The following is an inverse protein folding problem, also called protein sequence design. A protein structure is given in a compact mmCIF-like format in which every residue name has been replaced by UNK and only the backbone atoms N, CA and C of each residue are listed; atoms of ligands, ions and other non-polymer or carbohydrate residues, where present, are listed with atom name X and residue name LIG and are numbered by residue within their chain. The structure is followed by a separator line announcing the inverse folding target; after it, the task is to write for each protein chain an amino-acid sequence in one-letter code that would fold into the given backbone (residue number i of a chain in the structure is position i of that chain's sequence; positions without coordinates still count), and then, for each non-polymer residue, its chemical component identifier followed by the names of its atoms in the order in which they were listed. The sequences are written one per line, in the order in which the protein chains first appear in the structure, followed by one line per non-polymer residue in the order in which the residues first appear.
data_IF_421742973657
#
_entry.id   IF_421742973657
#
_cell.length_a   1.000
_cell.length_b   1.000
_cell.length_c   1.000
_cell.angle_alpha   90.00
_cell.angle_beta   90.00
_cell.angle_gamma   90.00
#
_symmetry.space_group_name_H-M   'P 1'
#
loop_
_entity.id
_entity.type
_entity.pdbx_description
1 polymer ?
#
# COMPACT_ATOMS: atom_id res chain seq x y z
N UNK A 1 -16.19 9.46 -8.97
CA UNK A 1 -14.67 8.87 -9.07
C UNK A 1 -14.31 7.72 -9.87
N UNK A 2 -14.89 6.71 -10.07
CA UNK A 2 -14.85 5.98 -11.27
C UNK A 2 -15.32 6.19 -12.63
N UNK A 3 -15.88 6.99 -12.63
CA UNK A 3 -16.50 7.83 -14.08
C UNK A 3 -15.17 8.42 -15.19
N UNK A 4 -14.07 8.84 -14.22
CA UNK A 4 -13.13 9.77 -14.87
C UNK A 4 -12.28 8.82 -15.34
N UNK A 5 -11.93 7.87 -14.40
CA UNK A 5 -10.83 6.55 -15.01
C UNK A 5 -11.30 6.06 -15.90
N UNK A 6 -12.70 5.55 -16.17
CA UNK A 6 -13.11 4.70 -17.30
C UNK A 6 -13.08 5.41 -18.56
N UNK A 7 -13.63 6.51 -18.04
CA UNK A 7 -13.85 7.66 -19.45
C UNK A 7 -12.22 7.76 -20.34
N UNK A 8 -11.41 7.59 -19.50
CA UNK A 8 -10.10 8.04 -19.62
C UNK A 8 -9.20 6.87 -20.65
N UNK A 9 -9.97 5.86 -19.58
CA UNK A 9 -9.01 4.63 -19.86
C UNK A 9 -9.58 3.99 -21.42
N UNK A 10 -11.30 4.22 -21.70
CA UNK A 10 -11.90 4.23 -22.74
C UNK A 10 -10.80 4.96 -24.01
N UNK A 11 -10.83 6.42 -23.65
CA UNK A 11 -10.29 7.37 -24.91
C UNK A 11 -8.99 6.54 -25.03
N UNK A 12 -8.12 6.37 -24.32
CA UNK A 12 -6.70 6.50 -24.63
C UNK A 12 -6.87 4.68 -25.44
N UNK A 13 -7.82 3.60 -24.96
CA UNK A 13 -7.40 2.35 -25.53
C UNK A 13 -7.99 2.35 -26.96
N UNK A 14 -9.13 3.29 -27.55
CA UNK A 14 -10.02 3.51 -28.71
C UNK A 14 -8.62 4.09 -29.35
N UNK A 15 -7.90 5.14 -28.75
CA UNK A 15 -6.78 6.34 -29.39
C UNK A 15 -5.29 5.28 -29.67
N UNK A 16 -5.17 4.65 -28.83
CA UNK A 16 -3.91 4.18 -29.05
C UNK A 16 -3.63 2.82 -28.97
N UNK A 17 -4.73 1.80 -28.84
CA UNK A 17 -5.04 0.52 -29.16
C UNK A 17 -3.71 -0.12 -28.41
N UNK A 18 -3.20 -0.11 -27.41
CA UNK A 18 -2.58 -0.68 -26.72
C UNK A 18 -2.69 -2.35 -26.39
N UNK A 19 -1.22 -2.72 -26.30
CA UNK A 19 -1.48 -4.40 -25.83
C UNK A 19 -2.00 -4.53 -24.46
N UNK A 20 -1.35 -3.81 -23.39
CA UNK A 20 -1.94 -3.70 -22.21
C UNK A 20 -3.38 -2.87 -22.31
N UNK A 21 -4.42 -2.78 -21.76
CA UNK A 21 -5.62 -2.19 -21.71
C UNK A 21 -5.44 -1.33 -20.58
N UNK A 22 -4.82 -1.57 -19.57
CA UNK A 22 -4.41 -0.60 -18.15
C UNK A 22 -3.11 0.05 -18.90
N UNK A 23 -2.12 0.25 -19.55
CA UNK A 23 -1.20 1.18 -19.58
C UNK A 23 -1.96 2.55 -19.42
N UNK A 24 -2.33 2.83 -19.55
CA UNK A 24 -3.17 4.02 -19.12
C UNK A 24 -3.38 4.76 -17.85
N UNK A 25 -3.11 3.90 -17.12
CA UNK A 25 -2.97 3.93 -15.26
C UNK A 25 -1.17 4.77 -15.26
N UNK A 26 -0.18 4.42 -16.17
CA UNK A 26 0.68 5.56 -16.03
C UNK A 26 0.94 5.95 -15.80
N UNK A 27 -0.03 6.81 -16.82
CA UNK A 27 -0.35 8.34 -16.66
C UNK A 27 -1.24 9.31 -15.64
N UNK A 28 -1.38 8.70 -14.89
CA UNK A 28 -2.17 8.60 -13.60
C UNK A 28 -1.30 8.84 -12.24
N UNK A 29 0.34 8.71 -12.62
CA UNK A 29 1.14 8.73 -11.03
C UNK A 29 1.01 10.22 -10.78
N UNK A 30 0.85 10.47 -9.19
CA UNK A 30 1.18 11.81 -8.93
C UNK A 30 1.96 11.61 -7.25
N UNK A 31 2.73 12.34 -7.39
CA UNK A 31 3.76 12.73 -6.13
C UNK A 31 2.80 13.67 -4.86
N UNK A 32 1.65 13.80 -5.45
CA UNK A 32 0.89 14.15 -4.83
C UNK A 32 -0.42 13.74 -3.58
N UNK A 33 -0.31 12.44 -3.74
CA UNK A 33 -0.78 11.19 -3.22
C UNK A 33 -0.31 11.27 -1.68
N UNK A 34 -1.07 11.81 -0.63
CA UNK A 34 -0.16 11.79 0.93
C UNK A 34 0.35 10.48 1.44
N UNK A 35 -0.07 9.15 1.04
CA UNK A 35 1.36 8.36 1.18
C UNK A 35 2.54 8.49 0.63
N UNK A 36 2.18 8.35 -0.60
CA UNK A 36 3.86 8.79 -1.43
C UNK A 36 4.76 9.54 -1.00
N UNK A 37 4.11 11.11 -0.49
CA UNK A 37 4.85 12.16 -0.36
C UNK A 37 5.37 11.65 1.33
N UNK A 38 4.23 11.14 1.67
CA UNK A 38 5.27 10.81 3.54
C UNK A 38 5.91 9.73 2.79
N UNK A 39 6.12 8.77 2.35
CA UNK A 39 7.04 8.19 2.04
C UNK A 39 8.45 8.45 1.76
N UNK A 40 8.03 9.38 0.92
CA UNK A 40 9.55 10.31 0.04
C UNK A 40 10.30 10.83 1.56
N UNK A 41 9.08 11.39 2.27
CA UNK A 41 10.11 12.17 3.57
C UNK A 41 10.76 11.14 4.41
N UNK A 42 10.33 9.91 4.60
CA UNK A 42 10.75 8.87 5.09
C UNK A 42 12.10 8.67 4.70
N UNK A 43 11.69 8.41 3.46
CA UNK A 43 13.42 7.86 2.58
C UNK A 43 14.47 9.05 2.45
N UNK A 44 13.62 10.53 2.54
CA UNK A 44 14.90 11.03 2.55
C UNK A 44 15.61 11.44 3.68
N UNK A 45 15.06 11.05 5.37
CA UNK A 45 15.40 11.03 6.40
C UNK A 45 16.41 9.93 6.65
N UNK A 46 15.63 8.40 6.04
CA UNK A 46 16.69 7.35 6.28
C UNK A 46 17.96 7.62 4.81
N UNK A 47 18.06 8.07 4.11
CA UNK A 47 19.63 8.84 3.31
C UNK A 47 20.18 9.66 4.29
N UNK A 48 19.79 10.50 5.41
CA UNK A 48 20.68 11.33 5.92
C UNK A 48 21.29 10.37 7.10
N UNK A 49 20.16 9.67 7.36
CA UNK A 49 21.35 8.58 7.92
C UNK A 49 22.43 7.06 7.41
N UNK A 50 21.99 6.91 5.98
CA UNK A 50 22.91 6.21 5.61
C UNK A 50 24.11 6.77 5.57
N UNK A 51 23.97 8.16 5.05
CA UNK A 51 25.12 8.51 4.80
C UNK A 51 25.96 9.40 5.78
N UNK A 52 25.33 8.93 7.13
CA UNK A 52 26.43 9.57 7.98
C UNK A 52 26.14 8.71 9.41
N UNK A 53 27.45 7.96 9.14
CA UNK A 53 27.54 6.22 10.05
C UNK A 53 27.43 6.69 11.60
N UNK A 54 27.76 8.00 11.69
CA UNK A 54 27.87 8.32 13.71
C UNK A 54 26.33 8.65 13.78
N UNK A 55 25.72 9.29 12.91
CA UNK A 55 24.55 9.33 12.82
C UNK A 55 23.58 8.43 13.27
N UNK A 56 24.13 7.49 11.93
CA UNK A 56 23.10 6.09 12.39
C UNK A 56 23.13 4.99 13.67
N UNK A 57 24.24 4.95 14.02
CA UNK A 57 24.51 4.47 15.27
C UNK A 57 24.20 5.01 16.36
N UNK A 58 24.67 6.54 16.49
CA UNK A 58 23.86 7.23 17.81
C UNK A 58 22.14 6.78 17.88
N UNK A 59 21.78 6.61 16.76
CA UNK A 59 19.93 6.50 16.64
C UNK A 59 19.86 5.21 16.97
N UNK A 60 20.86 4.27 16.68
CA UNK A 60 20.59 2.86 17.43
C UNK A 60 20.88 2.32 18.41
N UNK A 61 21.25 3.38 19.02
CA UNK A 61 21.82 3.64 20.93
C UNK A 61 20.97 4.22 21.34
N UNK A 62 19.76 4.09 20.72
CA UNK A 62 18.63 5.13 20.96
C UNK A 62 19.29 6.79 21.49
N UNK A 63 20.05 6.95 21.29
CA UNK A 63 20.31 8.30 22.20
C UNK A 63 19.75 9.41 21.02
N UNK A 64 19.67 10.47 21.93
CA UNK A 64 18.88 11.65 21.16
C UNK A 64 19.77 12.64 20.34
N UNK A 65 19.51 12.65 19.14
CA UNK A 65 19.75 13.42 18.19
C UNK A 65 20.30 14.79 18.40
N UNK A 66 21.57 15.08 17.83
CA UNK A 66 21.98 16.82 18.19
C UNK A 66 20.91 17.86 18.15
N UNK A 67 20.59 18.58 18.58
CA UNK A 67 20.30 19.83 18.54
C UNK A 67 19.98 20.62 17.48
N UNK A 68 19.80 20.84 16.38
CA UNK A 68 18.99 21.57 15.18
C UNK A 68 19.70 20.71 14.08
N UNK A 69 20.29 19.68 14.81
CA UNK A 69 20.79 18.62 12.96
C UNK A 69 19.82 18.45 12.20
N UNK A 70 19.81 17.99 10.81
CA UNK A 70 19.28 18.18 9.91
C UNK A 70 18.31 17.42 10.04
N UNK A 71 18.30 16.07 10.69
CA UNK A 71 17.26 15.07 10.80
C UNK A 71 16.73 15.02 11.93
N UNK A 72 16.96 15.69 12.95
CA UNK A 72 15.90 16.28 14.31
C UNK A 72 14.86 17.51 13.52
N UNK A 73 15.26 18.34 12.96
CA UNK A 73 14.42 19.05 12.06
C UNK A 73 13.39 18.52 11.05
N UNK A 74 13.73 17.47 10.24
CA UNK A 74 12.76 16.92 9.73
C UNK A 74 12.09 15.72 10.24
N UNK A 75 12.42 15.29 11.31
CA UNK A 75 12.13 14.14 11.88
C UNK A 75 10.67 15.21 13.07
N UNK A 76 10.45 16.46 13.56
CA UNK A 76 10.43 17.64 13.84
C UNK A 76 8.82 18.05 13.31
N UNK A 77 9.28 18.23 11.99
CA UNK A 77 8.76 18.90 10.58
C UNK A 77 7.56 17.41 10.36
N UNK A 78 7.76 16.43 10.29
CA UNK A 78 7.39 15.57 9.91
C UNK A 78 6.34 14.86 11.31
N UNK A 79 6.62 14.83 12.33
CA UNK A 79 5.75 14.88 13.24
C UNK A 79 4.26 16.13 13.25
N UNK A 80 5.05 16.98 12.85
CA UNK A 80 3.95 17.99 13.13
C UNK A 80 2.88 17.76 11.81
N UNK A 81 3.58 17.63 10.99
CA UNK A 81 2.68 17.55 9.51
C UNK A 81 1.82 16.32 9.86
N UNK A 82 1.90 14.89 10.06
CA UNK A 82 1.33 14.04 10.33
C UNK A 82 0.88 14.18 11.94
N UNK A 83 0.99 14.63 12.95
CA UNK A 83 0.28 14.64 14.08
C UNK A 83 -0.85 14.39 14.21
N UNK A 84 -1.42 13.38 14.85
CA UNK A 84 -3.07 13.18 14.73
C UNK A 84 -3.66 12.42 13.82
N UNK A 85 -2.70 12.17 13.42
CA UNK A 85 -3.21 11.53 11.84
C UNK A 85 -2.57 9.86 12.15
N UNK A 86 -3.05 9.26 13.43
CA UNK A 86 -2.41 7.80 14.17
C UNK A 86 -3.13 6.58 12.73
N UNK A 87 -3.56 7.10 11.84
CA UNK A 87 -4.03 6.00 11.09
C UNK A 87 -3.05 5.84 9.75
N UNK A 88 -1.67 6.85 9.81
CA UNK A 88 -0.76 6.86 8.39
C UNK A 88 0.44 5.76 9.33
N UNK A 89 0.12 5.89 10.50
CA UNK A 89 1.47 5.06 11.15
C UNK A 89 0.79 4.54 12.49
N UNK A 90 1.06 2.90 12.56
CA UNK A 90 0.65 2.69 13.65
C UNK A 90 1.34 3.36 14.71
N UNK A 91 0.29 3.17 16.27
CA UNK A 91 0.47 4.17 17.25
C UNK A 91 1.95 3.09 18.30
N UNK A 92 1.72 2.11 18.01
CA UNK A 92 2.82 1.24 18.38
C UNK A 92 4.60 1.05 17.34
N UNK A 93 4.69 1.91 16.40
CA UNK A 93 5.68 1.93 15.44
C UNK A 93 6.63 3.05 16.34
N UNK A 94 8.36 2.40 16.80
CA UNK A 94 8.71 3.13 16.65
C UNK A 94 9.42 3.45 15.45
N UNK A 95 9.48 5.03 15.22
CA UNK A 95 9.21 5.41 14.05
C UNK A 95 11.35 5.81 13.45
N UNK A 96 11.94 5.30 14.84
CA UNK A 96 13.27 5.51 14.57
C UNK A 96 13.76 4.61 14.81
N UNK A 97 13.27 3.05 15.01
CA UNK A 97 13.55 1.60 14.65
C UNK A 97 13.31 1.21 13.04
N UNK A 98 12.31 1.92 12.76
CA UNK A 98 11.76 2.43 10.98
C UNK A 98 12.87 2.33 9.87
N UNK A 99 13.50 3.77 10.22
CA UNK A 99 14.02 4.61 9.70
C UNK A 99 15.54 4.14 9.78
N UNK A 100 16.26 3.68 10.48
CA UNK A 100 16.87 2.33 10.80
C UNK A 100 17.04 1.50 9.80
N UNK A 101 15.92 0.41 9.94
CA UNK A 101 15.56 -0.63 8.99
C UNK A 101 15.51 -0.25 7.38
N UNK A 102 15.22 1.04 7.16
CA UNK A 102 15.41 1.71 5.75
C UNK A 102 16.41 2.50 5.42
N UNK A 103 17.12 2.89 6.63
CA UNK A 103 18.84 3.52 6.03
C UNK A 103 19.90 2.25 5.85
N UNK A 104 19.38 1.01 6.77
CA UNK A 104 19.99 -0.61 6.52
C UNK A 104 20.02 -1.19 4.84
N UNK A 105 18.69 -0.72 4.00
CA UNK A 105 18.29 -0.99 3.07
C UNK A 105 18.91 -1.01 1.91
N UNK A 106 20.16 -1.69 1.09
CA UNK A 106 20.29 -1.38 -0.55
C UNK A 106 18.99 -0.69 -1.05
N UNK A 107 19.91 0.53 -1.10
CA UNK A 107 19.42 1.30 -2.27
C UNK A 107 19.78 1.17 -3.67
N UNK A 108 18.89 -0.55 -4.05
CA UNK A 108 18.77 -0.46 -5.10
C UNK A 108 17.84 0.69 -5.71
N UNK A 109 18.12 2.11 -6.59
CA UNK A 109 17.16 2.48 -6.52
C UNK A 109 16.11 2.17 -8.43
N UNK A 110 15.70 1.23 -8.29
CA UNK A 110 14.88 0.53 -9.34
C UNK A 110 13.82 1.70 -9.61
N UNK A 111 13.52 2.41 -9.40
CA UNK A 111 12.30 3.79 -9.65
C UNK A 111 12.82 4.92 -10.95
N UNK A 112 14.32 4.38 -11.84
CA UNK A 112 14.28 5.03 -12.89
C UNK A 112 13.34 5.04 -13.66
N UNK A 113 12.02 4.39 -13.54
CA UNK A 113 10.76 4.80 -14.57
C UNK A 113 11.36 6.15 -14.89
N UNK A 114 10.58 6.80 -16.27
CA UNK A 114 10.52 7.90 -16.81
C UNK A 114 9.77 8.71 -15.81
N UNK A 115 9.70 9.81 -15.73
CA UNK A 115 9.43 11.05 -14.85
C UNK A 115 8.34 11.11 -15.57
N UNK A 116 7.27 11.44 -14.00
CA UNK A 116 5.84 11.64 -14.95
C UNK A 116 5.72 12.32 -16.35
N UNK A 117 6.57 14.03 -16.18
CA UNK A 117 6.42 14.33 -17.16
C UNK A 117 6.57 13.94 -18.74
N UNK A 118 8.14 13.30 -18.48
CA UNK A 118 8.27 12.41 -19.93
C UNK A 118 7.11 10.97 -20.43
N UNK A 119 6.50 10.65 -19.34
CA UNK A 119 5.29 9.82 -19.98
C UNK A 119 4.10 10.82 -20.40
N UNK A 120 3.75 11.44 -19.45
CA UNK A 120 2.76 12.44 -20.38
C UNK A 120 3.12 13.16 -21.74
N UNK A 121 4.34 13.69 -22.15
CA UNK A 121 4.69 14.08 -23.09
C UNK A 121 4.83 13.23 -24.34
N UNK A 122 5.17 11.72 -23.87
CA UNK A 122 5.24 10.92 -24.94
C UNK A 122 3.63 10.50 -25.34
N UNK A 123 2.89 10.81 -24.25
CA UNK A 123 1.75 10.17 -24.70
C UNK A 123 0.98 11.72 -25.74
N UNK A 124 1.08 12.74 -25.34
CA UNK A 124 0.62 13.49 -26.41
C UNK A 124 1.18 13.57 -27.50
N UNK A 125 2.67 12.93 -27.80
CA UNK A 125 2.99 13.10 -28.90
C UNK A 125 2.23 12.36 -29.69
N UNK A 126 1.63 11.26 -29.59
CA UNK A 126 0.68 10.41 -29.86
C UNK A 126 -0.23 10.43 -30.20
N UNK A 127 -1.47 11.60 -29.57
CA UNK A 127 -2.31 12.13 -29.57
C UNK A 127 -2.68 13.05 -30.92
N UNK A 128 -3.28 13.19 -31.64
CA UNK A 128 -3.42 13.62 -32.62
C UNK A 128 -4.23 15.05 -32.52
N UNK A 129 -3.91 16.32 -33.13
CA UNK A 129 -3.66 18.04 -32.53
C UNK A 129 -5.25 18.49 -32.51
N UNK A 130 -5.94 17.65 -33.20
CA UNK A 130 -7.18 18.07 -33.32
C UNK A 130 -7.86 17.25 -31.70
N UNK A 131 -7.21 16.58 -31.60
CA UNK A 131 -8.03 15.77 -30.12
C UNK A 131 -7.11 16.17 -28.75
N UNK A 132 -5.80 17.18 -29.01
CA UNK A 132 -5.05 16.64 -27.30
C UNK A 132 -5.99 17.64 -26.12
N UNK A 133 -6.75 18.74 -26.58
CA UNK A 133 -7.48 19.63 -25.82
C UNK A 133 -8.43 18.68 -24.83
N UNK A 134 -8.84 17.49 -25.81
CA UNK A 134 -9.86 16.83 -25.01
C UNK A 134 -9.19 15.98 -24.37
N UNK A 135 -8.10 15.52 -24.57
CA UNK A 135 -7.19 14.24 -24.26
C UNK A 135 -6.74 15.03 -22.61
N UNK A 136 -6.08 16.43 -22.57
CA UNK A 136 -5.62 17.22 -21.83
C UNK A 136 -6.67 17.58 -20.74
N UNK A 137 -8.37 17.47 -20.94
CA UNK A 137 -9.37 17.80 -20.07
C UNK A 137 -9.37 16.18 -19.32
N UNK A 138 -9.74 15.58 -20.12
CA UNK A 138 -10.19 14.05 -19.60
C UNK A 138 -9.18 13.14 -18.92
N UNK A 139 -7.63 13.77 -19.13
CA UNK A 139 -6.86 13.15 -18.25
C UNK A 139 -6.53 13.76 -17.27
N UNK A 140 -6.70 14.96 -16.66
CA UNK A 140 -6.79 16.06 -15.68
C UNK A 140 -7.90 15.25 -14.90
N UNK A 141 -8.87 15.25 -14.94
CA UNK A 141 -10.16 14.82 -14.56
C UNK A 141 -9.79 13.15 -14.26
N UNK A 142 -9.13 12.44 -14.78
CA UNK A 142 -8.59 11.23 -14.15
C UNK A 142 -7.67 11.40 -13.18
N UNK A 143 -6.63 11.99 -13.22
CA UNK A 143 -5.32 12.22 -12.58
C UNK A 143 -6.58 12.62 -11.38
N UNK A 144 -7.13 14.02 -10.85
CA UNK A 144 -8.30 14.56 -10.10
C UNK A 144 -9.53 12.99 -9.17
N UNK A 145 -9.64 11.89 -10.02
CA UNK A 145 -10.48 11.16 -9.38
C UNK A 145 -9.19 9.90 -8.77
N UNK A 146 -8.60 10.12 -9.50
CA UNK A 146 -7.24 8.95 -8.80
C UNK A 146 -7.26 9.41 -7.71
N UNK A 147 -6.56 10.51 -7.45
CA UNK A 147 -5.99 11.25 -6.07
C UNK A 147 -7.17 11.40 -5.51
N UNK A 148 -8.22 11.65 -5.84
CA UNK A 148 -9.65 11.98 -4.74
C UNK A 148 -9.73 10.58 -4.05
N UNK A 149 -9.84 9.46 -4.85
CA UNK A 149 -9.88 8.06 -4.53
C UNK A 149 -8.81 7.33 -3.19
N UNK A 150 -7.34 7.93 -3.35
CA UNK A 150 -6.54 7.82 -2.49
C UNK A 150 -6.93 8.37 -0.93
N UNK A 151 -7.28 10.07 -1.14
CA UNK A 151 -7.59 10.54 0.04
C UNK A 151 -8.71 10.12 0.61
N UNK A 152 -9.45 9.48 -0.15
CA UNK A 152 -10.96 8.84 0.10
C UNK A 152 -10.82 8.34 1.71
N UNK A 153 -9.87 7.47 1.24
CA UNK A 153 -8.70 6.35 2.04
C UNK A 153 -8.42 6.61 3.45
N UNK A 154 -8.16 7.93 3.35
CA UNK A 154 -7.52 8.50 4.15
C UNK A 154 -8.49 9.10 5.17
N UNK A 155 -9.01 9.39 4.58
CA UNK A 155 -10.39 10.03 5.46
C UNK A 155 -10.89 9.29 6.16
N UNK A 156 -11.41 8.12 5.60
CA UNK A 156 -12.35 7.21 5.94
C UNK A 156 -11.22 6.21 7.30
N UNK A 157 -10.05 6.35 7.02
CA UNK A 157 -9.33 5.81 8.02
C UNK A 157 -9.37 7.23 9.42
N UNK A 158 -8.88 8.74 9.13
CA UNK A 158 -9.41 9.57 10.17
C UNK A 158 -10.37 9.01 11.58
N UNK A 159 -11.79 9.10 10.15
CA UNK A 159 -13.08 8.72 11.14
C UNK A 159 -13.28 7.19 11.93
N UNK A 160 -12.46 6.62 11.15
CA UNK A 160 -12.38 5.25 12.04
C UNK A 160 -11.41 5.39 13.00
N UNK A 161 -10.13 6.37 13.16
CA UNK A 161 -9.37 6.72 14.52
C UNK A 161 -10.54 7.45 15.38
N UNK A 162 -10.88 8.09 15.07
CA UNK A 162 -12.13 9.08 15.87
C UNK A 162 -12.52 8.10 16.32
N UNK A 163 -13.62 7.64 15.57
CA UNK A 163 -14.66 6.72 16.30
C UNK A 163 -13.97 5.81 17.42
N UNK A 164 -12.81 5.07 17.40
CA UNK A 164 -12.22 4.02 18.03
C UNK A 164 -11.83 4.70 19.39
N UNK A 165 -11.15 5.85 18.97
CA UNK A 165 -10.79 6.79 20.29
C UNK A 165 -11.70 7.30 21.32
N UNK A 166 -12.84 7.41 20.26
CA UNK A 166 -14.19 7.72 21.24
C UNK A 166 -14.62 6.28 22.45
N UNK A 167 -14.41 5.62 21.47
CA UNK A 167 -14.94 4.23 21.70
C UNK A 167 -14.17 3.86 23.61
N UNK A 168 -12.88 4.19 23.23
CA UNK A 168 -11.87 3.59 24.38
C UNK A 168 -12.19 5.04 25.38
N UNK A 169 -12.41 6.01 25.30
CA UNK A 169 -12.50 7.10 25.80
C UNK A 169 -14.10 6.59 26.93
N UNK A 170 -15.08 6.43 25.94
CA UNK A 170 -16.31 5.97 26.64
C UNK A 170 -16.36 4.78 28.30
N UNK A 171 -15.22 3.75 27.30
CA UNK A 171 -14.75 2.69 27.94
C UNK A 171 -13.78 3.23 29.40
N UNK A 172 -13.29 3.71 29.34
CA UNK A 172 -12.20 4.12 30.44
C UNK A 172 -13.05 4.80 31.48
N UNK A 173 -14.23 5.65 31.00
CA UNK A 173 -15.19 6.30 31.61
C UNK A 173 -16.30 5.47 32.12
N UNK A 174 -16.84 4.67 32.10
CA UNK A 174 -17.82 3.85 32.44
C UNK A 174 -17.39 2.73 33.20
N UNK A 175 -16.22 2.39 32.96
CA UNK A 175 -15.58 1.25 34.04
C UNK A 175 -15.73 -0.20 33.08
N UNK A 176 -15.27 -1.21 34.02
CA UNK A 176 -15.59 -2.65 32.95
C UNK A 176 -16.96 -3.01 33.29
N UNK A 177 -17.50 -2.44 34.28
CA UNK A 177 -19.07 -3.46 34.87
C UNK A 177 -20.13 -2.77 33.94
N UNK A 178 -19.50 -2.04 32.64
CA UNK A 178 -20.87 -1.48 31.76
C UNK A 178 -20.87 -2.01 30.19
N UNK A 179 -19.70 -2.44 30.21
CA UNK A 179 -18.95 -2.94 29.30
C UNK A 179 -20.07 -4.13 28.49
N UNK A 180 -20.85 -4.81 28.95
CA UNK A 180 -21.29 -5.93 28.39
C UNK A 180 -22.66 -5.36 27.75
N UNK A 181 -23.16 -3.81 28.51
CA UNK A 181 -24.24 -3.07 28.17
C UNK A 181 -23.71 -2.17 26.35
N UNK A 182 -22.48 -1.34 26.74
CA UNK A 182 -21.80 -0.80 25.26
C UNK A 182 -21.66 -1.71 24.07
N UNK A 183 -21.48 -3.09 23.87
CA UNK A 183 -21.48 -4.27 23.27
C UNK A 183 -22.70 -4.20 22.41
N UNK A 184 -23.49 -4.16 23.29
CA UNK A 184 -25.30 -3.71 22.99
C UNK A 184 -25.98 -2.79 21.91
N UNK A 185 -25.31 -1.56 22.68
CA UNK A 185 -25.29 -0.16 22.22
C UNK A 185 -24.31 0.12 20.86
N UNK A 186 -23.09 -0.18 21.15
CA UNK A 186 -21.92 0.64 20.17
C UNK A 186 -22.46 -0.70 18.93
N UNK A 187 -23.00 -0.89 17.78
CA UNK A 187 -22.88 -2.30 16.82
C UNK A 187 -21.50 -2.66 16.82
N UNK A 188 -20.67 -3.86 16.56
CA UNK A 188 -19.82 -4.48 16.79
C UNK A 188 -19.32 -4.08 15.40
N UNK A 189 -18.05 -3.50 15.05
CA UNK A 189 -17.54 -1.87 14.48
C UNK A 189 -18.53 -2.50 12.96
N UNK A 190 -19.25 -1.40 12.20
CA UNK A 190 -19.77 -1.50 11.31
C UNK A 190 -19.30 -2.23 9.97
N UNK A 191 -17.97 -2.44 10.16
CA UNK A 191 -17.15 -3.39 9.12
C UNK A 191 -17.23 -4.60 8.79
N UNK A 192 -17.57 -5.37 10.20
CA UNK A 192 -18.14 -7.01 10.00
C UNK A 192 -19.24 -7.10 9.66
N UNK A 193 -20.13 -6.26 9.74
CA UNK A 193 -21.25 -6.46 9.39
C UNK A 193 -21.61 -5.65 7.90
N UNK A 194 -21.12 -5.18 7.26
CA UNK A 194 -20.72 -4.44 6.09
C UNK A 194 -20.13 -5.47 4.99
N UNK A 195 -18.82 -6.08 5.61
CA UNK A 195 -17.76 -7.12 4.98
C UNK A 195 -18.55 -8.81 5.13
N UNK A 196 -19.40 -8.94 6.36
CA UNK A 196 -19.90 -10.34 6.41
C UNK A 196 -21.28 -10.61 5.54
N UNK A 197 -22.06 -9.31 4.95
CA UNK A 197 -23.14 -8.96 4.27
C UNK A 197 -22.49 -9.23 2.99
N UNK A 198 -21.31 -8.74 2.14
CA UNK A 198 -20.67 -9.07 1.17
C UNK A 198 -20.53 -10.38 0.72
N UNK A 199 -19.79 -11.18 2.31
CA UNK A 199 -19.01 -12.52 1.94
C UNK A 199 -19.99 -13.45 2.03
N UNK A 200 -21.26 -13.30 2.71
CA UNK A 200 -22.56 -14.13 2.91
C UNK A 200 -23.19 -14.52 1.31
N UNK A 201 -22.85 -12.99 0.73
CA UNK A 201 -23.60 -13.27 -0.78
C UNK A 201 -22.87 -14.55 -1.74
N UNK A 202 -21.61 -14.69 -1.42
CA UNK A 202 -20.55 -15.42 -2.31
C UNK A 202 -21.37 -16.88 -1.49
N UNK A 203 -21.60 -17.84 -2.31
CA UNK A 203 -21.61 -19.42 -1.80
C UNK A 203 -20.06 -19.78 -1.85
N UNK A 204 -19.95 -20.15 -0.65
CA UNK A 204 -18.67 -20.83 -0.02
C UNK A 204 -18.49 -21.93 -1.20
N UNK A 205 -17.46 -21.63 -2.14
CA UNK A 205 -16.86 -21.91 -2.65
C UNK A 205 -16.34 -23.27 -1.69
N UNK A 206 -16.79 -24.41 -1.96
CA UNK A 206 -15.69 -25.89 -1.18
C UNK A 206 -14.48 -26.06 -2.04
N UNK A 207 -13.28 -25.11 -1.48
CA UNK A 207 -12.18 -25.11 -1.87
C UNK A 207 -11.80 -26.78 -1.54
N UNK A 208 -11.34 -27.75 -2.64
CA UNK A 208 -10.88 -29.29 -2.52
C UNK A 208 -9.89 -28.83 -1.79
N UNK A 209 -9.28 -29.61 -0.18
CA UNK A 209 -8.16 -29.58 0.14
C UNK A 209 -6.54 -30.05 -0.66
N UNK A 210 -6.84 -29.94 -2.32
CA UNK A 210 -6.23 -29.95 -3.13
C UNK A 210 -4.74 -28.55 -3.20
N UNK A 211 -6.01 -27.08 -2.53
CA UNK A 211 -5.14 -25.50 -2.50
C UNK A 211 -4.13 -25.58 -1.94
N UNK A 212 -3.83 -26.36 -0.83
CA UNK A 212 -2.51 -26.33 0.20
C UNK A 212 -1.57 -27.15 -0.73
N UNK A 213 -1.81 -27.67 -1.66
CA UNK A 213 -0.54 -28.22 -2.77
C UNK A 213 -0.11 -27.72 -4.07
N UNK A 214 -0.95 -26.36 -4.31
CA UNK A 214 -0.78 -25.82 -4.99
C UNK A 214 0.66 -24.91 -5.15
N UNK A 215 1.48 -25.22 -6.15
CA UNK A 215 2.59 -24.28 -6.20
C UNK A 215 2.40 -23.11 -6.78
N UNK A 216 1.20 -22.68 -7.20
CA UNK A 216 0.91 -21.55 -8.57
C UNK A 216 -0.35 -20.83 -8.11
N UNK A 217 -0.47 -19.39 -7.85
CA UNK A 217 -1.52 -19.16 -7.76
C UNK A 217 -1.67 -17.78 -8.99
N UNK A 218 -2.97 -17.71 -9.30
CA UNK A 218 -3.04 -16.43 -10.37
C UNK A 218 -4.16 -15.47 -10.01
N UNK A 219 -3.50 -14.23 -10.15
CA UNK A 219 -3.86 -13.13 -9.64
C UNK A 219 -4.48 -11.72 -10.77
N UNK A 220 -4.32 -10.83 -10.47
CA UNK A 220 -4.45 -9.92 -11.54
C UNK A 220 -3.60 -9.07 -11.41
N UNK A 221 -2.73 -8.84 -12.46
CA UNK A 221 -1.38 -8.36 -12.77
C UNK A 221 -1.96 -6.76 -11.84
N UNK A 222 -0.93 -6.20 -10.96
CA UNK A 222 -1.36 -4.67 -10.19
C UNK A 222 0.02 -4.11 -10.21
N UNK A 223 0.75 -4.54 -10.24
CA UNK A 223 2.04 -3.40 -10.40
C UNK A 223 3.31 -4.20 -10.76
N UNK A 224 3.82 -3.47 -12.02
CA UNK A 224 5.12 -4.41 -13.18
C UNK A 224 6.02 -5.15 -12.40
N UNK A 225 7.22 -5.75 -13.01
CA UNK A 225 8.24 -6.68 -12.35
C UNK A 225 8.11 -7.72 -11.75
N UNK A 226 9.39 -8.66 -10.84
CA UNK A 226 9.19 -9.95 -10.99
C UNK A 226 10.42 -9.65 -9.37
N UNK A 227 9.83 -10.20 -8.87
CA UNK A 227 10.41 -10.45 -7.63
C UNK A 227 10.66 -11.83 -6.54
N UNK A 228 11.12 -11.92 -5.82
CA UNK A 228 11.29 -13.10 -5.17
C UNK A 228 11.54 -12.81 -3.41
N UNK A 229 11.04 -13.30 -2.16
CA UNK A 229 11.76 -13.79 -1.46
C UNK A 229 10.82 -14.11 -0.24
N UNK A 230 10.68 -14.38 0.96
CA UNK A 230 10.32 -14.97 2.35
C UNK A 230 9.03 -14.36 2.47
N UNK A 231 7.82 -14.79 2.41
CA UNK A 231 6.52 -14.77 2.10
C UNK A 231 6.32 -13.95 4.36
N UNK A 232 5.65 -13.20 3.81
CA UNK A 232 4.95 -12.02 5.54
C UNK A 232 3.46 -11.78 5.55
N UNK A 233 2.80 -12.78 5.91
CA UNK A 233 1.29 -13.01 6.31
C UNK A 233 1.29 -12.36 7.21
N UNK A 234 0.27 -11.00 6.98
CA UNK A 234 -0.35 -9.89 7.47
C UNK A 234 -2.00 -9.91 7.98
N UNK A 235 -2.35 -10.01 9.09
CA UNK A 235 -3.83 -9.89 9.21
C UNK A 235 -4.00 -8.78 10.51
N UNK A 236 -5.36 -9.07 11.01
CA UNK A 236 -5.79 -7.66 11.35
C UNK A 236 -4.63 -8.32 13.16
N UNK A 237 -4.10 -8.98 13.70
CA UNK A 237 -3.63 -9.08 14.56
C UNK A 237 -2.27 -9.06 14.62
N UNK A 238 -1.45 -9.37 13.40
CA UNK A 238 -0.16 -9.32 12.90
C UNK A 238 0.49 -7.54 13.57
N UNK A 239 1.62 -7.80 13.67
CA UNK A 239 2.68 -6.41 14.35
C UNK A 239 3.57 -6.38 13.31
N UNK A 240 2.62 -5.37 12.51
CA UNK A 240 3.47 -4.34 11.32
C UNK A 240 4.91 -4.04 12.02
N UNK A 241 5.48 -4.26 12.71
CA UNK A 241 6.93 -4.00 13.14
C UNK A 241 7.84 -5.49 12.88
N UNK A 242 7.40 -6.06 12.41
CA UNK A 242 8.10 -7.49 12.53
C UNK A 242 8.23 -7.62 11.48
N UNK A 243 7.97 -6.66 10.49
CA UNK A 243 7.67 -7.02 8.52
C UNK A 243 9.59 -6.59 8.56
N UNK A 244 9.94 -7.59 7.93
CA UNK A 244 11.62 -7.48 7.51
C UNK A 244 11.56 -6.87 6.16
N UNK A 245 12.73 -6.26 5.88
CA UNK A 245 13.49 -5.60 4.21
C UNK A 245 13.27 -6.86 3.33
N UNK A 246 12.88 -6.86 2.07
CA UNK A 246 13.02 -8.09 1.23
C UNK A 246 11.77 -9.08 1.47
N UNK A 247 11.21 -9.16 2.43
CA UNK A 247 10.10 -10.06 2.72
C UNK A 247 9.03 -9.43 1.68
N UNK A 248 7.68 -10.54 0.87
CA UNK A 248 6.98 -10.33 0.23
C UNK A 248 5.41 -10.50 1.20
N UNK A 249 5.25 -8.76 1.11
CA UNK A 249 3.69 -8.59 1.87
C UNK A 249 2.69 -9.65 1.41
N UNK A 250 1.61 -10.35 1.81
CA UNK A 250 1.09 -11.32 2.15
C UNK A 250 -0.87 -10.44 2.91
N UNK A 251 -1.51 -10.15 2.51
CA UNK A 251 -2.58 -9.40 3.07
C UNK A 251 -3.61 -9.89 2.50
N UNK A 252 -4.98 -9.05 3.15
CA UNK A 252 -6.54 -8.92 2.79
C UNK A 252 -6.63 -8.06 1.46
N UNK A 253 -5.57 -6.61 2.02
CA UNK A 253 -5.71 -5.30 1.01
C UNK A 253 -4.98 -4.56 1.89
N UNK A 254 -4.30 -3.84 1.29
CA UNK A 254 -3.45 -2.75 1.97
C UNK A 254 -4.18 -1.97 2.79
N UNK A 255 -3.91 -1.88 3.75
CA UNK A 255 -4.58 -0.77 4.36
C UNK A 255 -3.36 0.75 4.55
N UNK A 256 -4.18 1.94 4.62
CA UNK A 256 -3.44 3.20 4.57
C UNK A 256 -2.49 3.38 5.73
N UNK A 257 -2.46 2.53 6.68
CA UNK A 257 -1.37 2.27 7.92
C UNK A 257 -0.49 1.55 7.84
N UNK A 258 -0.43 0.53 6.62
CA UNK A 258 0.44 -0.64 5.83
C UNK A 258 1.19 0.13 5.14
N UNK A 259 0.97 1.24 4.37
CA UNK A 259 1.61 1.39 3.16
C UNK A 259 3.20 2.12 3.72
N UNK A 260 3.90 2.03 4.77
CA UNK A 260 5.05 2.25 5.05
C UNK A 260 5.80 1.17 4.84
N UNK A 261 5.25 -0.02 4.88
CA UNK A 261 5.66 -1.42 4.57
C UNK A 261 6.26 -1.34 2.92
N UNK A 262 5.58 -0.75 1.94
CA UNK A 262 6.06 -0.83 0.92
C UNK A 262 7.37 -0.98 0.19
N UNK A 263 7.90 0.74 0.74
CA UNK A 263 9.37 0.54 0.76
C UNK A 263 10.29 -0.40 1.08
N UNK A 264 9.86 -1.13 2.00
CA UNK A 264 10.53 -2.33 2.75
C UNK A 264 10.36 -3.72 1.49
N UNK A 265 8.73 -4.14 0.76
CA UNK A 265 9.09 -5.01 0.42
C UNK A 265 9.25 -5.29 -0.94
N UNK A 266 9.64 -6.86 -0.77
CA UNK A 266 10.06 -7.25 -2.13
C UNK A 266 9.05 -7.38 -3.65
N UNK A 267 7.85 -7.48 -3.11
CA UNK A 267 6.54 -7.91 -3.70
C UNK A 267 5.31 -7.57 -2.65
N UNK A 268 4.25 -7.87 -3.31
CA UNK A 268 2.82 -6.98 -2.29
C UNK A 268 1.61 -8.38 -3.03
N UNK A 269 1.28 -8.74 -2.34
CA UNK A 269 0.27 -9.95 -2.78
C UNK A 269 -1.42 -9.67 -1.82
N UNK A 270 -2.15 -9.10 -2.70
CA UNK A 270 -3.89 -8.81 -1.82
C UNK A 270 -4.52 -9.57 -2.32
N UNK A 271 -5.60 -10.80 -1.17
CA UNK A 271 -6.36 -11.23 -1.82
C UNK A 271 -7.44 -10.33 -2.37
N UNK A 272 -8.01 -9.39 -2.10
CA UNK A 272 -9.17 -8.39 -2.49
C UNK A 272 -8.27 -8.20 -3.89
N UNK A 273 -9.40 -8.38 -5.19
CA UNK A 273 -8.96 -7.61 -6.43
C UNK A 273 -9.43 -6.10 -6.77
N UNK A 274 -8.30 -5.64 -7.49
CA UNK A 274 -8.90 -4.50 -8.39
C UNK A 274 -7.45 -3.93 -8.76
N UNK A 275 -7.17 -2.97 -9.85
CA UNK A 275 -6.21 -2.29 -10.06
C UNK A 275 -6.34 -1.02 -9.79
N UNK A 276 -7.20 -0.74 -8.84
CA UNK A 276 -7.55 0.70 -8.53
C UNK A 276 -7.81 0.51 -7.15
N UNK A 277 -7.00 -0.71 -6.07
CA UNK A 277 -7.19 -0.69 -4.94
C UNK A 277 -6.12 0.03 -4.15
N UNK A 278 -5.82 0.19 -3.16
CA UNK A 278 -4.61 1.01 -2.87
C UNK A 278 -3.46 0.31 -2.58
N UNK A 279 -2.82 -0.88 -2.44
CA UNK A 279 -2.14 -1.56 -2.38
C UNK A 279 -1.53 -1.52 -3.91
N UNK A 280 -2.36 -1.85 -5.32
CA UNK A 280 -2.19 -1.60 -6.25
C UNK A 280 -1.75 -0.22 -6.49
N UNK A 281 -1.97 0.67 -6.06
CA UNK A 281 -1.40 2.12 -6.15
C UNK A 281 -0.40 2.32 -5.51
N UNK A 282 0.16 2.13 -4.72
CA UNK A 282 1.32 2.32 -3.72
C UNK A 282 2.65 1.11 -4.75
N UNK A 283 2.07 -0.30 -4.88
CA UNK A 283 2.80 -0.54 -5.96
C UNK A 283 3.60 -0.55 -6.88
N UNK A 284 2.51 0.54 -7.87
CA UNK A 284 2.96 1.28 -9.07
C UNK A 284 4.04 2.41 -8.80
N UNK A 285 3.71 3.25 -7.86
CA UNK A 285 4.15 4.34 -7.26
C UNK A 285 5.58 3.80 -6.64
N UNK A 286 5.77 3.05 -6.35
CA UNK A 286 7.25 2.46 -5.80
C UNK A 286 8.27 1.63 -6.69
N UNK A 287 7.41 0.90 -7.63
CA UNK A 287 8.19 -0.04 -9.13
C UNK A 287 8.35 -1.29 -8.40
N UNK A 288 6.98 -2.04 -7.52
CA UNK A 288 7.26 -2.79 -6.59
C UNK A 288 5.86 -4.16 -7.60
N UNK A 289 6.64 -5.55 -7.83
CA UNK A 289 5.77 -6.43 -8.00
C UNK A 289 4.66 -6.62 -7.26
N UNK A 290 3.23 -6.58 -7.76
CA UNK A 290 1.85 -6.56 -7.26
C UNK A 290 1.06 -7.42 -8.00
N UNK A 291 0.39 -8.24 -7.03
CA UNK A 291 -0.59 -9.28 -7.61
C UNK A 291 -1.65 -9.11 -6.72
N UNK A 292 -2.32 -9.09 -7.40
CA UNK A 292 -4.50 -8.50 -6.65
C UNK A 292 -5.53 -9.70 -7.19
N UNK A 293 -6.39 -9.97 -5.79
CA UNK A 293 -7.18 -10.94 -6.56
C UNK A 293 -7.37 -12.64 -6.29
N UNK A 294 -6.22 -12.79 -5.48
CA UNK A 294 -6.19 -14.53 -4.81
C UNK A 294 -6.81 -14.80 -4.01
N UNK A 295 -8.37 -14.92 -4.12
CA UNK A 295 -8.79 -15.31 -2.86
C UNK A 295 -8.51 -16.26 -2.11
N UNK A 296 -7.91 -16.67 -1.58
CA UNK A 296 -6.85 -17.91 -1.37
C UNK A 296 -5.38 -17.60 -0.72
N UNK A 297 -5.34 -16.36 -1.31
CA UNK A 297 -3.25 -15.87 -0.78
C UNK A 297 -3.28 -15.88 0.55
N UNK A 298 -3.86 -15.50 1.43
CA UNK A 298 -3.60 -15.51 3.03
C UNK A 298 -3.86 -16.67 3.97
N UNK A 299 -4.62 -17.94 2.87
CA UNK A 299 -4.59 -19.07 3.50
C UNK A 299 -3.70 -20.02 3.29
N UNK A 300 -3.58 -20.19 1.78
CA UNK A 300 -2.43 -20.75 1.35
C UNK A 300 -1.20 -20.30 1.18
N UNK A 301 -1.12 -19.50 1.14
CA UNK A 301 0.67 -19.04 1.77
C UNK A 301 0.81 -18.53 3.18
N UNK A 302 1.75 -19.28 3.55
CA UNK A 302 2.13 -19.32 5.19
C UNK A 302 3.33 -18.37 5.49
N UNK A 303 3.29 -17.42 6.26
CA UNK A 303 5.17 -16.71 6.76
C UNK A 303 5.69 -17.80 6.74
N UNK A 304 7.09 -17.23 5.68
CA UNK A 304 8.09 -17.87 5.78
C UNK A 304 8.21 -18.81 4.54
N UNK A 305 7.09 -19.02 3.87
CA UNK A 305 7.45 -19.57 2.57
C UNK A 305 8.15 -18.71 1.28
N UNK A 306 8.88 -19.32 0.49
CA UNK A 306 9.57 -18.97 -0.30
C UNK A 306 8.60 -18.39 -1.77
N UNK A 307 8.38 -17.70 -2.28
CA UNK A 307 7.66 -16.72 -3.43
C UNK A 307 8.05 -16.02 -4.26
N UNK A 308 7.58 -16.28 -5.59
CA UNK A 308 8.57 -15.70 -6.67
C UNK A 308 7.22 -14.97 -6.96
N UNK A 309 6.69 -13.56 -7.07
CA UNK A 309 5.75 -13.00 -7.28
C UNK A 309 5.92 -11.92 -9.13
N UNK A 310 5.21 -12.82 -9.97
CA UNK A 310 5.48 -12.15 -11.47
C UNK A 310 3.99 -10.84 -11.61
N UNK A 311 4.38 -9.81 -11.41
CA UNK A 311 3.58 -8.27 -11.42
C UNK A 311 3.44 -8.42 -12.94
N UNK A 312 3.99 -8.64 -13.68
CA UNK A 312 2.97 -8.67 -15.27
C UNK A 312 2.42 -9.54 -15.78
N UNK A 313 2.52 -10.90 -15.31
CA UNK A 313 1.57 -11.85 -15.60
C UNK A 313 0.29 -12.22 -14.27
N UNK A 314 0.58 -11.63 -13.07
CA UNK A 314 -0.65 -11.59 -12.28
C UNK A 314 -0.04 -13.42 -11.52
N UNK A 315 1.43 -13.33 -11.85
CA UNK A 315 1.75 -15.26 -11.27
C UNK A 315 2.53 -15.12 -9.44
N UNK A 316 1.98 -15.90 -9.09
CA UNK A 316 2.64 -16.49 -7.79
C UNK A 316 2.97 -17.33 -7.88
N UNK A 317 4.41 -17.61 -7.65
CA UNK A 317 5.13 -19.40 -7.62
C UNK A 317 5.25 -19.43 -6.31
N UNK A 318 4.96 -20.30 -5.41
CA UNK A 318 5.07 -21.07 -3.85
C UNK A 318 6.28 -21.91 -4.06
N UNK A 319 6.91 -21.55 -3.65
CA UNK A 319 8.60 -22.71 -3.85
C UNK A 319 8.41 -23.93 -2.31
N UNK A 320 7.66 -24.60 -2.58
CA UNK A 320 7.83 -25.83 -1.79
C UNK A 320 8.76 -26.39 -1.15
N UNK A 321 10.41 -26.58 -1.11
CA UNK A 321 11.33 -27.54 -1.19
C UNK A 321 10.73 -28.76 -1.71
N UNK A 322 11.77 -29.31 -2.57
CA UNK A 322 11.25 -31.01 -2.66
C UNK A 322 11.45 -32.15 -0.97
N UNK A 323 10.15 -32.15 -1.19
CA UNK A 323 10.05 -33.43 0.46
C UNK A 323 10.80 -34.38 -0.38
#
# INVERSE_FOLDING_TARGET
MAHGLRLFGEFYNDLLKPEDPHEFINLLHSDDLLAVKRNRQLREMAELLRNDHRLLQQFKDGRGLPDGSHLKLRLEAFNHEYSGINWVLPQELDLSSWLVKLAEQDSDDKSEGLKQADREQAFFDQVPETERGMADRILAVAKASYLLRDNDNLYLGKVRAGVSAAEQEIRERIGSGVSEGLDKILPETTEKKVFSRYESQREPVESPDTWQLSRQLVGQPAGPGVNSGPARVLDNASVLTDFKAGEVLVCDAIEPNMTFLAPLAAAIIERRGGMLVHGAIIAREYGIPCVTGIPEATKVINSGDQLTVDGYLGIVTIDRGED
#
